data_IF_906158886564
#
_entry.id   IF_906158886564
#
_cell.length_a   1.000
_cell.length_b   1.000
_cell.length_c   1.000
_cell.angle_alpha   90.00
_cell.angle_beta   90.00
_cell.angle_gamma   90.00
#
_symmetry.space_group_name_H-M   'P 1'
#
loop_
_entity.id
_entity.type
_entity.pdbx_description
1 polymer ?
#
# COMPACT_ATOMS: atom_id res chain seq x y z
N UNK A 1 23.23 5.23 -0.25
CA UNK A 1 22.07 4.00 0.31
C UNK A 1 20.65 4.40 0.02
N UNK A 2 20.20 4.01 -1.16
CA UNK A 2 18.66 4.01 -0.92
C UNK A 2 17.60 4.24 0.31
N UNK A 3 17.45 4.37 1.48
CA UNK A 3 16.76 3.83 2.13
C UNK A 3 15.17 4.10 1.56
N UNK A 4 14.08 2.70 2.09
CA UNK A 4 12.94 3.25 1.52
C UNK A 4 12.02 4.28 2.29
N UNK A 5 11.51 4.92 1.76
CA UNK A 5 10.91 6.04 2.34
C UNK A 5 9.13 5.66 2.80
N UNK A 6 8.88 4.64 2.29
CA UNK A 6 7.40 4.21 2.45
C UNK A 6 6.76 3.84 3.97
N UNK A 7 7.40 4.55 5.14
CA UNK A 7 7.05 4.01 6.40
C UNK A 7 5.62 4.18 6.78
N UNK A 8 4.98 4.91 6.20
CA UNK A 8 3.28 5.49 6.58
C UNK A 8 2.64 4.24 5.98
N UNK A 9 2.91 3.43 5.01
CA UNK A 9 2.22 2.34 5.14
C UNK A 9 1.96 1.02 6.56
N UNK A 10 3.33 1.09 7.60
CA UNK A 10 3.17 0.79 8.32
C UNK A 10 2.62 0.99 9.68
N UNK A 11 1.35 0.96 10.13
CA UNK A 11 0.05 1.54 10.73
C UNK A 11 0.95 1.78 12.55
N UNK A 12 1.91 1.09 12.41
CA UNK A 12 2.89 1.16 14.15
C UNK A 12 4.03 2.26 13.57
N UNK A 13 4.49 2.21 12.54
CA UNK A 13 5.32 2.86 12.03
C UNK A 13 5.26 4.36 11.93
N UNK A 14 4.17 4.54 11.73
CA UNK A 14 2.90 5.70 11.89
C UNK A 14 2.76 6.33 12.98
N UNK A 15 2.37 5.61 14.30
CA UNK A 15 2.43 5.58 15.35
C UNK A 15 3.08 6.33 15.76
N UNK A 16 4.75 5.91 15.38
CA UNK A 16 5.69 6.85 16.10
C UNK A 16 6.11 7.67 15.32
N UNK A 17 5.68 7.67 13.64
CA UNK A 17 5.31 9.48 12.91
C UNK A 17 4.51 10.59 13.61
N UNK A 18 3.58 10.16 14.32
CA UNK A 18 2.84 10.61 14.67
C UNK A 18 2.80 11.50 16.25
N UNK A 19 3.63 10.72 17.30
CA UNK A 19 4.04 10.85 18.22
C UNK A 19 5.73 12.16 18.16
N UNK A 20 6.51 11.84 17.12
CA UNK A 20 6.88 12.82 16.94
C UNK A 20 6.43 13.89 16.45
N UNK A 21 5.56 14.27 15.26
CA UNK A 21 4.56 15.48 14.99
C UNK A 21 4.37 16.22 16.13
N UNK A 22 3.20 15.26 17.29
CA UNK A 22 2.34 15.62 18.18
C UNK A 22 3.97 16.33 19.06
N UNK A 23 4.62 15.99 19.48
CA UNK A 23 5.69 16.53 20.34
C UNK A 23 6.16 17.47 19.79
N UNK A 24 6.34 17.60 18.38
CA UNK A 24 7.02 19.16 18.14
C UNK A 24 6.32 19.90 18.31
N UNK A 25 4.43 19.92 17.95
CA UNK A 25 3.04 20.35 18.51
C UNK A 25 3.14 20.92 19.32
N UNK A 26 3.58 20.12 20.55
CA UNK A 26 3.54 20.17 21.92
C UNK A 26 4.74 21.70 22.06
N UNK A 27 5.93 21.29 21.67
CA UNK A 27 7.09 22.26 21.66
C UNK A 27 6.45 24.17 21.42
N UNK A 28 6.71 24.00 20.17
CA UNK A 28 5.82 24.91 19.44
C UNK A 28 4.68 25.47 19.81
N UNK A 29 3.46 25.28 20.69
CA UNK A 29 2.48 25.57 20.99
C UNK A 29 2.15 24.91 22.46
N UNK A 30 2.87 25.34 23.69
CA UNK A 30 2.41 24.75 24.86
C UNK A 30 1.07 25.08 25.29
N UNK A 31 0.04 25.34 25.05
CA UNK A 31 -1.38 26.29 25.69
C UNK A 31 -2.37 25.33 25.01
N UNK A 32 -2.21 24.36 23.91
CA UNK A 32 -2.39 23.69 23.04
C UNK A 32 -1.95 21.90 23.27
N UNK A 33 -1.48 21.82 24.73
CA UNK A 33 -0.63 20.49 24.84
C UNK A 33 -1.65 19.21 24.64
N UNK A 34 -2.78 19.64 25.87
CA UNK A 34 -3.59 18.47 26.52
C UNK A 34 -4.81 17.96 24.83
N UNK A 35 -4.97 19.10 24.10
CA UNK A 35 -5.60 18.63 22.63
C UNK A 35 -4.84 18.20 22.15
N UNK A 36 -3.62 18.16 21.56
CA UNK A 36 -2.02 17.42 21.05
C UNK A 36 -2.62 16.14 21.38
N UNK A 37 -2.47 15.54 22.92
CA UNK A 37 -2.41 14.83 23.33
C UNK A 37 -3.39 14.09 23.09
N UNK A 38 -4.72 14.25 23.40
CA UNK A 38 -6.12 13.83 22.85
C UNK A 38 -6.05 13.18 21.90
N UNK A 39 -5.66 14.32 20.92
CA UNK A 39 -5.94 13.89 19.61
C UNK A 39 -4.69 12.59 18.91
N UNK A 40 -3.81 12.77 19.69
CA UNK A 40 -2.54 11.61 19.23
C UNK A 40 -3.32 9.91 19.69
N UNK A 41 -3.65 10.06 21.12
CA UNK A 41 -4.51 9.09 21.55
C UNK A 41 -5.57 8.21 20.85
N UNK A 42 -6.34 9.30 20.01
CA UNK A 42 -7.06 8.99 19.55
C UNK A 42 -6.36 8.33 17.93
N UNK A 43 -5.97 8.99 17.46
CA UNK A 43 -5.06 8.78 16.34
C UNK A 43 -4.47 7.15 16.39
N UNK A 44 -3.75 7.31 17.62
CA UNK A 44 -2.84 5.90 17.68
C UNK A 44 -3.54 4.76 18.12
N UNK A 45 -4.84 5.16 18.71
CA UNK A 45 -5.73 3.70 18.76
C UNK A 45 -6.66 3.39 17.62
N UNK A 46 -6.88 4.57 16.60
CA UNK A 46 -7.31 4.02 14.72
C UNK A 46 -6.05 3.41 14.31
N UNK A 47 -5.02 3.79 14.59
CA UNK A 47 -3.70 3.19 13.91
C UNK A 47 -3.41 1.44 14.25
N UNK A 48 -3.32 1.07 15.61
CA UNK A 48 -3.25 0.14 16.48
C UNK A 48 -4.43 -0.99 16.22
N UNK A 49 -5.54 -0.16 15.70
CA UNK A 49 -7.04 -0.96 14.92
C UNK A 49 -6.31 -1.91 14.05
N UNK A 50 -6.31 -0.56 13.05
CA UNK A 50 -5.70 -0.96 11.65
C UNK A 50 -4.56 -2.07 11.48
N UNK A 51 -3.86 -2.08 12.36
CA UNK A 51 -2.70 -2.84 12.45
C UNK A 51 -3.32 -4.24 12.79
N UNK A 52 -4.06 -4.58 13.87
CA UNK A 52 -4.96 -5.87 13.94
C UNK A 52 -5.48 -5.97 12.89
N UNK A 53 -6.42 -5.19 11.85
CA UNK A 53 -6.97 -5.75 10.83
C UNK A 53 -5.61 -6.13 9.81
N UNK A 54 -5.10 -5.37 9.45
CA UNK A 54 -3.75 -6.16 8.45
C UNK A 54 -3.12 -7.91 9.21
N UNK A 55 -3.21 -7.63 10.28
CA UNK A 55 -2.55 -9.25 10.96
C UNK A 55 -3.83 -10.04 11.47
N UNK A 56 -5.15 -10.22 11.31
CA UNK A 56 -6.03 -10.81 11.08
C UNK A 56 -6.28 -11.20 9.68
N UNK A 57 -5.94 -10.11 8.56
CA UNK A 57 -6.22 -10.57 7.09
C UNK A 57 -5.21 -11.60 7.15
N UNK A 58 -3.62 -11.52 7.38
CA UNK A 58 -2.79 -12.29 7.05
C UNK A 58 -2.74 -13.63 7.89
N UNK A 59 -3.52 -13.26 8.61
CA UNK A 59 -3.55 -15.27 9.01
C UNK A 59 -4.71 -15.32 8.89
N UNK A 60 -6.03 -15.30 8.35
CA UNK A 60 -6.69 -15.84 7.46
C UNK A 60 -6.40 -15.91 6.11
N UNK A 61 -5.30 -15.53 5.35
CA UNK A 61 -4.67 -15.99 3.88
C UNK A 61 -3.78 -17.17 3.86
N UNK A 62 -4.37 -17.96 2.63
CA UNK A 62 -4.05 -19.33 1.95
C UNK A 62 -1.99 -18.83 1.76
N UNK A 63 -1.91 -17.63 0.85
CA UNK A 63 -1.32 -17.25 0.58
C UNK A 63 -0.38 -15.62 1.15
N UNK A 64 0.80 -15.36 1.08
CA UNK A 64 1.08 -13.85 1.51
C UNK A 64 2.35 -13.66 0.16
N UNK A 65 2.42 -14.10 -0.92
CA UNK A 65 2.89 -13.49 -1.89
C UNK A 65 1.63 -12.46 -3.10
N UNK A 66 2.50 -11.43 -3.45
CA UNK A 66 1.77 -10.65 -4.50
C UNK A 66 2.57 -9.37 -5.05
N UNK A 67 2.12 -9.22 -6.08
CA UNK A 67 2.44 -8.56 -7.40
C UNK A 67 2.36 -7.18 -7.39
N UNK A 68 3.31 -6.18 -7.23
CA UNK A 68 2.58 -4.80 -7.26
C UNK A 68 4.04 -4.06 -8.34
N UNK A 69 3.16 -3.16 -9.27
CA UNK A 69 3.62 -2.04 -9.86
C UNK A 69 5.12 -1.10 -9.37
N UNK A 70 4.30 -0.44 -8.53
CA UNK A 70 5.36 0.12 -7.40
C UNK A 70 5.40 -0.28 -6.28
N UNK A 71 6.87 -0.51 -5.96
CA UNK A 71 7.81 -1.09 -5.07
C UNK A 71 7.52 -0.36 -3.15
N UNK A 72 6.31 -0.23 -3.01
CA UNK A 72 6.54 0.78 -1.96
C UNK A 72 5.97 -0.25 -0.48
N UNK A 73 5.18 -1.34 -0.49
CA UNK A 73 5.12 -2.02 0.31
C UNK A 73 6.01 -2.88 0.72
N UNK A 74 7.43 -2.34 1.03
CA UNK A 74 8.33 -3.10 2.14
C UNK A 74 7.86 -3.47 3.44
N UNK A 75 7.90 -2.24 4.08
CA UNK A 75 7.25 -2.80 5.36
C UNK A 75 6.36 -3.61 5.72
N UNK A 76 5.89 -4.23 4.71
CA UNK A 76 4.56 -4.87 5.07
C UNK A 76 5.17 -6.48 5.38
N UNK A 77 6.05 -6.12 4.49
CA UNK A 77 7.64 -7.96 4.40
C UNK A 77 7.57 -8.18 6.37
N UNK A 78 8.38 -7.19 6.74
CA UNK A 78 9.00 -7.23 8.14
C UNK A 78 7.94 -7.17 9.32
N UNK A 79 6.99 -6.38 9.00
CA UNK A 79 5.94 -6.56 10.08
C UNK A 79 4.54 -7.63 10.01
N UNK A 80 4.39 -7.72 8.56
CA UNK A 80 3.28 -8.91 8.64
C UNK A 80 3.63 -10.57 7.72
N UNK A 81 4.56 -9.96 6.77
CA UNK A 81 4.90 -11.33 6.83
C UNK A 81 4.47 -11.43 5.16
N UNK A 82 4.56 -10.33 4.92
CA UNK A 82 3.73 -10.38 3.34
C UNK A 82 4.70 -10.94 2.92
N UNK A 83 4.92 -10.84 1.58
CA UNK A 83 6.27 -11.22 0.15
C UNK A 83 5.58 -10.11 -1.02
N UNK A 84 6.10 -9.01 -1.12
CA UNK A 84 5.95 -8.24 -2.36
C UNK A 84 6.94 -8.59 -3.54
N UNK A 85 6.17 -8.70 -4.70
CA UNK A 85 7.31 -9.27 -6.25
C UNK A 85 7.13 -7.57 -6.93
N UNK A 86 7.64 -7.02 -6.86
CA UNK A 86 8.46 -5.85 -7.71
C UNK A 86 8.67 -5.87 -8.96
N UNK A 87 7.60 -5.62 -9.67
CA UNK A 87 7.75 -5.18 -11.01
C UNK A 87 8.64 -4.49 -11.14
N UNK A 88 9.96 -4.41 -12.07
CA UNK A 88 10.50 -2.89 -12.43
C UNK A 88 10.02 -2.00 -13.71
N UNK A 89 10.34 -0.80 -13.90
CA UNK A 89 9.42 0.19 -15.21
C UNK A 89 8.32 0.08 -15.70
N UNK A 90 7.27 -0.29 -14.51
CA UNK A 90 5.64 -0.26 -14.57
C UNK A 90 5.22 0.99 -13.98
N UNK A 91 6.01 2.31 -14.08
CA UNK A 91 5.45 3.87 -13.50
C UNK A 91 4.42 4.13 -14.19
N UNK A 92 3.56 4.45 -13.37
CA UNK A 92 2.38 5.01 -13.90
C UNK A 92 2.47 6.15 -15.08
N UNK A 93 3.40 7.15 -15.42
CA UNK A 93 3.45 8.08 -16.37
C UNK A 93 4.46 7.59 -17.69
N UNK A 94 4.93 6.54 -17.73
CA UNK A 94 5.77 6.01 -18.74
C UNK A 94 4.97 4.46 -19.32
N UNK A 95 4.98 4.84 -20.48
CA UNK A 95 4.88 3.18 -21.40
C UNK A 95 6.18 2.23 -21.47
N UNK A 96 6.00 1.38 -20.69
CA UNK A 96 7.10 0.23 -20.34
C UNK A 96 7.70 -0.19 -21.47
N UNK A 97 8.88 -0.33 -21.91
CA UNK A 97 10.15 -1.42 -22.70
C UNK A 97 9.41 -2.82 -22.77
N UNK A 98 9.65 -2.95 -23.82
CA UNK A 98 8.95 -4.82 -24.46
C UNK A 98 9.81 -5.29 -23.49
N UNK A 99 11.41 -4.90 -22.82
CA UNK A 99 11.59 -6.22 -22.06
C UNK A 99 11.32 -6.10 -21.00
N UNK A 100 10.73 -4.89 -20.33
CA UNK A 100 10.04 -4.58 -18.71
C UNK A 100 8.72 -5.81 -19.01
N UNK A 101 7.64 -5.44 -20.16
CA UNK A 101 6.51 -6.09 -20.77
C UNK A 101 6.95 -7.41 -20.49
N UNK A 102 8.03 -8.53 -21.05
CA UNK A 102 8.20 -9.13 -20.89
C UNK A 102 8.63 -10.08 -19.47
N UNK A 103 9.39 -9.40 -19.03
CA UNK A 103 9.57 -9.54 -17.46
C UNK A 103 8.51 -9.48 -16.80
N UNK A 104 7.22 -9.12 -16.80
CA UNK A 104 6.18 -8.95 -15.95
C UNK A 104 5.64 -10.40 -16.17
N UNK A 105 5.29 -10.58 -17.57
CA UNK A 105 4.67 -11.52 -18.02
C UNK A 105 5.15 -12.68 -17.55
N UNK A 106 6.43 -12.84 -17.22
CA UNK A 106 7.47 -14.37 -16.71
C UNK A 106 6.57 -14.23 -15.28
N UNK A 107 7.09 -12.46 -14.65
CA UNK A 107 6.99 -13.34 -13.11
C UNK A 107 5.66 -13.77 -12.92
N UNK A 108 4.74 -13.31 -13.85
CA UNK A 108 3.16 -13.55 -13.23
C UNK A 108 3.01 -14.94 -13.80
N UNK A 109 3.88 -15.80 -14.67
CA UNK A 109 3.67 -16.91 -14.99
C UNK A 109 4.29 -17.90 -14.14
N UNK A 110 5.43 -18.02 -13.97
CA UNK A 110 6.33 -18.11 -12.62
C UNK A 110 5.35 -18.32 -11.43
N UNK A 111 4.89 -17.80 -11.13
CA UNK A 111 4.49 -17.68 -9.61
C UNK A 111 2.96 -17.64 -9.72
N UNK A 112 2.55 -18.31 -11.02
CA UNK A 112 1.34 -18.60 -11.09
C UNK A 112 -0.05 -17.82 -10.63
N UNK A 113 0.49 -16.16 -10.52
CA UNK A 113 -0.20 -15.05 -9.80
C UNK A 113 -1.74 -15.27 -10.83
N UNK A 114 -2.65 -14.62 -9.88
CA UNK A 114 -4.05 -14.50 -10.22
C UNK A 114 -4.28 -12.83 -10.68
N UNK A 115 -3.62 -12.06 -9.95
CA UNK A 115 -4.05 -10.81 -9.75
C UNK A 115 -2.35 -9.50 -9.69
N UNK A 116 -2.77 -9.07 -10.45
CA UNK A 116 -1.31 -7.67 -10.34
C UNK A 116 -1.67 -6.39 -9.52
N UNK A 117 -1.04 -5.87 -8.87
CA UNK A 117 -1.52 -4.51 -8.22
C UNK A 117 -1.01 -3.53 -8.91
N UNK A 118 -2.08 -2.63 -9.20
CA UNK A 118 -1.38 -1.22 -10.34
C UNK A 118 -1.96 -0.63 -9.44
N UNK A 119 -1.19 0.90 -9.14
CA UNK A 119 -1.83 1.73 -8.83
C UNK A 119 -2.91 2.50 -9.73
N UNK A 120 -3.66 3.28 -9.12
CA UNK A 120 -5.11 4.08 -9.34
C UNK A 120 -5.14 4.86 -10.94
N UNK A 121 -3.70 5.42 -10.91
CA UNK A 121 -3.67 6.16 -12.25
C UNK A 121 -2.59 5.67 -13.44
N UNK A 122 -2.36 4.28 -13.17
CA UNK A 122 -1.53 3.79 -14.27
C UNK A 122 -2.38 3.38 -15.81
N UNK A 123 -1.91 3.61 -16.83
CA UNK A 123 -2.20 3.23 -17.68
C UNK A 123 -2.95 2.15 -18.31
N UNK A 124 -4.10 2.16 -18.88
CA UNK A 124 -4.95 0.36 -19.14
C UNK A 124 -4.30 -0.20 -20.43
N UNK A 125 -3.08 -0.05 -20.71
CA UNK A 125 -2.33 -1.01 -22.29
C UNK A 125 -1.37 -1.40 -21.41
N UNK A 126 -0.80 -1.71 -20.51
CA UNK A 126 0.12 -2.44 -19.93
C UNK A 126 -0.66 -3.59 -18.56
N UNK A 127 -1.42 -2.93 -18.36
CA UNK A 127 -2.79 -4.01 -17.49
C UNK A 127 -3.43 -5.14 -18.45
N UNK A 128 -3.52 -4.20 -19.79
CA UNK A 128 -4.37 -5.37 -20.73
C UNK A 128 -3.15 -6.43 -21.43
N UNK A 129 -2.19 -5.98 -21.81
CA UNK A 129 -1.23 -6.78 -22.52
C UNK A 129 -0.64 -7.86 -21.53
N UNK A 130 -0.53 -7.49 -20.35
CA UNK A 130 -0.16 -8.68 -19.43
C UNK A 130 -1.27 -9.33 -19.11
N UNK A 131 -2.94 -8.99 -19.11
CA UNK A 131 -4.40 -9.62 -18.69
C UNK A 131 -4.40 -10.71 -20.01
N UNK A 132 -4.26 -9.89 -21.38
CA UNK A 132 -3.82 -11.27 -22.46
C UNK A 132 -3.03 -12.17 -22.74
N UNK A 133 -2.01 -12.01 -21.67
CA UNK A 133 -0.86 -13.41 -22.36
C UNK A 133 -0.83 -14.15 -20.83
N UNK A 134 -1.27 -13.65 -19.88
CA UNK A 134 -1.25 -14.20 -18.63
C UNK A 134 -2.47 -14.89 -17.94
N UNK A 135 -3.68 -14.19 -18.44
CA UNK A 135 -5.02 -14.06 -17.65
C UNK A 135 -5.33 -13.91 -16.50
N UNK A 136 -3.89 -13.13 -15.92
CA UNK A 136 -4.09 -12.49 -14.67
C UNK A 136 -5.13 -11.06 -14.78
N UNK A 137 -5.91 -10.83 -13.90
CA UNK A 137 -6.71 -9.61 -13.51
C UNK A 137 -5.53 -8.52 -12.81
N UNK A 138 -6.37 -7.48 -12.79
CA UNK A 138 -5.59 -6.21 -12.25
C UNK A 138 -6.38 -5.72 -10.92
N UNK A 139 -5.96 -5.85 -9.92
CA UNK A 139 -6.55 -4.86 -8.75
C UNK A 139 -5.40 -3.68 -8.14
N UNK A 140 -5.94 -2.94 -7.23
CA UNK A 140 -5.45 -1.47 -6.79
C UNK A 140 -5.11 -1.95 -5.53
N UNK A 141 -3.97 -1.16 -5.35
CA UNK A 141 -3.26 -1.04 -4.25
C UNK A 141 -2.45 0.48 -3.78
N UNK A 142 -2.86 1.37 -3.23
CA UNK A 142 -2.83 2.70 -2.96
C UNK A 142 -0.95 2.08 -2.07
N UNK A 143 -0.73 3.36 -2.74
CA UNK A 143 0.76 3.95 -1.73
C UNK A 143 0.37 5.05 -0.91
N UNK A 144 -0.59 5.56 -0.91
CA UNK A 144 -0.76 7.34 -0.33
C UNK A 144 0.06 8.16 -0.48
N UNK A 145 0.84 8.39 -1.75
CA UNK A 145 1.76 9.16 -1.56
C UNK A 145 0.85 10.44 -2.63
N UNK A 146 -0.25 10.38 -2.87
CA UNK A 146 -1.34 10.92 -3.72
C UNK A 146 -2.77 10.61 -3.17
N UNK A 147 -3.87 11.86 -2.99
CA UNK A 147 -5.33 10.82 -3.18
C UNK A 147 -5.58 11.48 -4.61
N UNK A 148 -6.41 10.71 -5.13
CA UNK A 148 -7.47 11.13 -6.55
C UNK A 148 -8.52 11.79 -6.46
N UNK A 149 -8.85 12.76 -7.30
CA UNK A 149 -10.43 13.39 -7.30
C UNK A 149 -11.43 12.74 -6.89
N UNK A 150 -11.13 11.37 -7.41
CA UNK A 150 -12.64 10.48 -7.30
C UNK A 150 -12.56 10.42 -5.73
N UNK A 151 -11.36 9.69 -4.79
CA UNK A 151 -10.97 10.14 -3.66
C UNK A 151 -11.49 10.52 -2.78
N UNK A 152 -11.16 12.08 -3.32
CA UNK A 152 -11.42 13.55 -2.21
C UNK A 152 -13.32 13.56 -2.49
N UNK A 153 -13.67 13.22 -3.72
CA UNK A 153 -15.42 13.41 -4.24
C UNK A 153 -15.90 12.38 -3.34
N UNK A 154 -15.38 11.46 -2.70
CA UNK A 154 -15.82 10.15 -1.94
C UNK A 154 -15.16 10.09 -0.46
N UNK A 155 -14.41 11.80 -0.11
CA UNK A 155 -14.02 11.72 1.39
C UNK A 155 -13.37 10.41 1.84
N UNK A 156 -12.37 9.90 1.10
CA UNK A 156 -11.69 9.04 1.79
C UNK A 156 -10.17 9.45 2.14
N UNK A 157 -9.86 8.57 3.08
CA UNK A 157 -8.89 9.46 3.88
C UNK A 157 -7.72 8.61 4.13
N UNK A 158 -7.17 8.22 5.10
CA UNK A 158 -5.52 7.17 5.33
C UNK A 158 -6.07 6.45 5.12
N UNK A 159 -7.07 5.85 6.43
CA UNK A 159 -7.60 5.03 6.84
C UNK A 159 -8.59 3.97 6.01
N UNK A 160 -10.05 4.57 5.57
CA UNK A 160 -10.42 3.90 4.31
C UNK A 160 -9.83 3.69 3.34
N UNK A 161 -8.40 4.22 2.56
CA UNK A 161 -7.83 3.72 1.58
C UNK A 161 -6.97 2.50 2.41
N UNK A 162 -6.32 2.25 3.47
CA UNK A 162 -5.89 1.66 3.83
C UNK A 162 -6.86 0.16 4.28
N UNK A 163 -7.76 0.29 4.28
CA UNK A 163 -8.70 -0.67 4.38
C UNK A 163 -9.30 -1.62 3.45
N UNK A 164 -9.22 -0.15 2.52
CA UNK A 164 -9.54 -0.76 0.93
C UNK A 164 -8.65 -1.35 -0.18
N UNK A 165 -6.97 -1.32 0.39
CA UNK A 165 -5.84 -2.06 0.42
C UNK A 165 -6.20 -3.15 1.15
N UNK A 166 -6.20 -3.55 2.18
CA UNK A 166 -6.99 -4.90 3.10
C UNK A 166 -7.79 -5.91 2.10
N UNK A 167 -9.00 -5.35 1.67
CA UNK A 167 -9.97 -5.80 0.99
C UNK A 167 -9.31 -6.29 -0.38
N UNK A 168 -8.61 -5.43 -1.16
CA UNK A 168 -7.83 -6.22 -1.93
C UNK A 168 -6.50 -6.90 -2.02
N UNK A 169 -6.01 -6.66 -0.72
CA UNK A 169 -5.63 -7.93 -0.33
C UNK A 169 -5.79 -9.67 -0.01
N UNK A 170 -7.19 -8.84 0.33
CA UNK A 170 -8.26 -10.39 0.59
C UNK A 170 -8.21 -11.45 -0.42
N UNK A 171 -8.05 -10.63 -1.96
CA UNK A 171 -8.85 -11.17 -2.96
C UNK A 171 -7.55 -11.91 -3.74
N UNK A 172 -6.22 -11.73 -3.88
CA UNK A 172 -5.19 -12.38 -4.11
C UNK A 172 -4.75 -13.45 -3.44
N UNK A 173 -4.45 -13.41 -1.59
CA UNK A 173 -3.93 -14.15 -0.89
C UNK A 173 -5.22 -15.16 -0.26
N UNK A 174 -6.54 -15.45 -0.43
CA UNK A 174 -7.52 -16.68 -0.55
C UNK A 174 -7.98 -17.21 -1.67
#
# INVERSE_FOLDING_TARGET
>A
MNVDPHVWLDPIRSVTVAENIKNVLVELDPDNKEEFEKNFNNLKNDLEELDTEFNNMVNGSKNNTFIVSHSAYGYWEGVYGLNKIGISGLYPTDEPSHKELIETISLVKENNLQYIYFEPNLTNKVAKAVKNETGAETLTLQNLESISKKDQDSNEDYFSIMRKNIESLKQELN
#
